data_IF_729820487400
#
_entry.id   IF_729820487400
#
_cell.length_a   1.000
_cell.length_b   1.000
_cell.length_c   1.000
_cell.angle_alpha   90.00
_cell.angle_beta   90.00
_cell.angle_gamma   90.00
#
_symmetry.space_group_name_H-M   'P 1'
#
loop_
_entity.id
_entity.type
_entity.pdbx_description
1 polymer ?
#
# COMPACT_ATOMS: atom_id res chain seq x y z
N UNK A 1 20.53 -4.06 -19.31
CA UNK A 1 19.00 -4.86 -19.51
C UNK A 1 18.09 -4.61 -18.79
N UNK A 2 17.76 -3.19 -19.20
CA UNK A 2 16.17 -2.52 -18.18
C UNK A 2 14.77 -2.40 -19.33
N UNK A 3 15.41 -3.08 -20.55
CA UNK A 3 13.92 -2.90 -21.37
C UNK A 3 13.28 -3.91 -21.77
N UNK A 4 13.12 -4.95 -21.24
CA UNK A 4 12.35 -6.58 -20.96
C UNK A 4 11.25 -6.38 -20.09
N UNK A 5 11.54 -5.58 -18.57
CA UNK A 5 10.34 -5.74 -17.82
C UNK A 5 9.54 -4.31 -18.38
N UNK A 6 9.90 -3.46 -18.70
CA UNK A 6 9.02 -2.25 -18.88
C UNK A 6 7.61 -2.71 -20.47
N UNK A 7 8.74 -3.67 -21.49
CA UNK A 7 7.50 -4.04 -22.41
C UNK A 7 5.98 -5.07 -21.75
N UNK A 8 6.28 -5.89 -20.37
CA UNK A 8 5.39 -6.45 -19.84
C UNK A 8 4.39 -5.70 -18.88
N UNK A 9 5.05 -4.67 -18.41
CA UNK A 9 4.11 -3.14 -17.82
C UNK A 9 3.31 -2.63 -18.79
N UNK A 10 4.05 -2.64 -19.94
CA UNK A 10 3.00 -1.77 -20.85
C UNK A 10 1.75 -2.78 -21.61
N UNK A 11 2.20 -3.76 -21.91
CA UNK A 11 1.47 -4.88 -22.47
C UNK A 11 0.19 -4.88 -21.54
N UNK A 12 0.37 -5.13 -20.18
CA UNK A 12 -0.58 -5.52 -19.23
C UNK A 12 -1.61 -4.58 -19.18
N UNK A 13 -1.04 -3.12 -19.18
CA UNK A 13 -2.35 -2.07 -18.83
C UNK A 13 -3.17 -1.94 -20.19
N UNK A 14 -2.59 -2.00 -21.50
CA UNK A 14 -3.30 -1.90 -22.46
C UNK A 14 -4.07 -3.09 -22.40
N UNK A 15 -4.34 -4.32 -22.22
CA UNK A 15 -5.21 -4.86 -22.13
C UNK A 15 -6.59 -4.84 -20.81
N UNK A 16 -5.58 -4.26 -19.95
CA UNK A 16 -6.92 -4.00 -18.46
C UNK A 16 -7.21 -2.33 -19.38
N UNK A 17 -6.57 -1.51 -19.82
CA UNK A 17 -8.00 -0.70 -20.15
C UNK A 17 -9.19 -0.84 -21.17
N UNK A 18 -9.11 -1.95 -21.99
CA UNK A 18 -10.50 -2.27 -22.69
C UNK A 18 -11.29 -3.31 -21.85
N UNK A 19 -10.96 -3.71 -20.80
CA UNK A 19 -12.23 -4.38 -20.11
C UNK A 19 -12.63 -3.24 -18.43
N UNK A 20 -11.79 -1.92 -18.65
CA UNK A 20 -12.44 -1.24 -17.91
C UNK A 20 -13.53 -0.11 -18.03
N UNK A 21 -14.87 -0.06 -17.53
CA UNK A 21 -15.87 0.85 -17.98
C UNK A 21 -15.08 2.04 -16.88
N UNK A 22 -14.67 3.33 -17.78
CA UNK A 22 -14.60 4.23 -17.51
C UNK A 22 -13.14 4.88 -17.32
N UNK A 23 -13.13 6.35 -17.87
CA UNK A 23 -12.06 6.69 -18.65
C UNK A 23 -10.81 7.51 -17.89
N UNK A 24 -10.84 7.38 -16.69
CA UNK A 24 -9.92 7.98 -15.19
C UNK A 24 -8.71 7.29 -14.99
N UNK A 25 -7.45 7.57 -14.63
CA UNK A 25 -6.73 6.94 -14.03
C UNK A 25 -7.00 5.79 -12.54
N UNK A 26 -6.17 4.96 -12.32
CA UNK A 26 -6.36 3.91 -11.69
C UNK A 26 -6.97 4.39 -10.10
N UNK A 27 -7.78 3.29 -9.15
CA UNK A 27 -8.58 3.95 -8.05
C UNK A 27 -9.83 4.83 -8.47
N UNK A 28 -11.03 4.87 -9.10
CA UNK A 28 -11.90 5.68 -9.31
C UNK A 28 -13.03 5.78 -8.06
N UNK A 29 -12.70 4.59 -7.60
CA UNK A 29 -13.64 4.33 -5.99
C UNK A 29 -12.95 3.45 -5.20
N UNK A 30 -12.58 5.19 -4.18
CA UNK A 30 -12.20 4.75 -2.82
C UNK A 30 -13.02 5.25 -1.66
N UNK A 31 -12.84 4.69 -0.16
CA UNK A 31 -13.33 6.13 0.70
C UNK A 31 -12.17 6.09 1.51
N UNK A 32 -12.43 7.15 1.88
CA UNK A 32 -11.28 7.73 2.91
C UNK A 32 -11.81 8.07 4.17
N UNK A 33 -11.40 7.43 5.20
CA UNK A 33 -11.67 7.20 6.60
C UNK A 33 -10.84 7.91 7.76
N UNK A 34 -11.27 7.97 8.82
CA UNK A 34 -10.20 8.10 10.06
C UNK A 34 -9.60 6.63 10.28
N UNK A 35 -9.06 6.54 10.96
CA UNK A 35 -8.18 5.66 11.89
C UNK A 35 -7.32 6.03 12.64
N UNK A 36 -7.06 4.99 13.79
CA UNK A 36 -5.77 4.71 14.55
C UNK A 36 -4.85 4.06 14.34
N UNK A 37 -3.77 3.83 14.51
CA UNK A 37 -2.81 3.23 14.24
C UNK A 37 -2.10 2.85 16.27
N UNK A 38 -2.05 1.50 16.41
CA UNK A 38 -1.77 1.82 17.83
C UNK A 38 -0.28 0.69 17.66
N UNK A 39 0.89 1.19 17.88
CA UNK A 39 1.98 0.55 17.75
C UNK A 39 2.42 -0.34 18.95
N UNK A 40 3.13 -1.23 19.50
CA UNK A 40 3.81 -2.11 20.16
C UNK A 40 5.08 -2.08 20.08
N UNK A 41 5.73 -1.60 18.78
CA UNK A 41 6.54 -1.47 18.53
C UNK A 41 7.40 -3.10 17.85
N UNK A 42 8.67 -2.75 17.55
CA UNK A 42 8.72 -4.23 16.55
C UNK A 42 10.23 -4.80 17.80
N UNK A 43 10.00 -6.50 17.90
CA UNK A 43 11.16 -7.20 18.79
C UNK A 43 12.12 -6.95 18.38
N UNK A 44 12.52 -7.17 17.33
CA UNK A 44 13.60 -6.61 16.31
C UNK A 44 13.43 -4.98 15.99
N UNK A 45 15.31 -4.65 16.07
CA UNK A 45 15.09 -3.46 15.31
C UNK A 45 15.18 -3.21 13.94
N UNK A 46 14.71 -2.41 13.36
CA UNK A 46 14.48 -2.15 12.18
C UNK A 46 15.44 -0.79 12.07
N UNK A 47 15.73 -0.02 12.57
CA UNK A 47 16.67 1.21 12.10
C UNK A 47 15.51 2.00 11.88
N UNK A 48 13.71 1.63 11.87
CA UNK A 48 12.60 2.81 11.79
C UNK A 48 11.85 2.77 13.26
N UNK A 49 12.28 4.05 13.46
CA UNK A 49 11.50 4.39 14.83
C UNK A 49 9.81 4.70 14.64
N UNK A 50 9.45 4.79 13.41
CA UNK A 50 8.31 3.97 13.20
C UNK A 50 7.80 2.64 13.68
N UNK A 51 8.33 1.87 13.23
CA UNK A 51 8.53 0.40 13.12
C UNK A 51 8.66 -0.25 14.94
N UNK A 52 9.63 0.32 15.10
CA UNK A 52 10.38 -0.33 16.12
C UNK A 52 10.15 0.32 17.94
N UNK A 53 9.13 1.67 17.65
CA UNK A 53 8.77 2.21 18.91
C UNK A 53 7.31 1.66 19.31
N UNK A 54 6.98 2.23 20.52
CA UNK A 54 5.41 2.00 20.89
C UNK A 54 4.75 3.36 20.92
N UNK A 55 3.70 3.54 20.44
CA UNK A 55 3.11 4.55 20.32
C UNK A 55 1.38 4.80 19.58
N UNK A 56 0.93 5.75 19.47
CA UNK A 56 -0.82 5.91 18.99
C UNK A 56 -0.40 7.04 18.12
N UNK A 57 -0.91 6.76 16.63
CA UNK A 57 -0.89 7.31 15.89
C UNK A 57 -2.49 7.68 15.25
N UNK A 58 -2.79 9.29 14.95
CA UNK A 58 -3.96 9.41 14.48
C UNK A 58 -3.84 9.42 13.15
N UNK A 59 -4.65 8.42 12.02
CA UNK A 59 -4.23 8.56 10.93
C UNK A 59 -5.54 9.09 9.56
N UNK A 60 -4.99 9.02 8.56
CA UNK A 60 -6.09 8.81 7.25
C UNK A 60 -6.10 7.77 6.75
N UNK A 61 -6.95 7.06 6.43
CA UNK A 61 -6.65 5.68 5.69
C UNK A 61 -7.45 5.96 3.95
N UNK A 62 -7.22 5.40 3.05
CA UNK A 62 -7.88 5.22 1.71
C UNK A 62 -8.18 3.54 1.43
N UNK A 63 -9.29 3.23 1.67
CA UNK A 63 -9.64 1.73 0.74
C UNK A 63 -10.47 1.93 -0.58
N UNK A 64 -9.53 1.29 -1.20
CA UNK A 64 -9.51 1.55 -2.57
C UNK A 64 -9.86 0.18 -3.61
N UNK A 65 -10.12 0.41 -4.62
CA UNK A 65 -10.01 -1.03 -5.59
C UNK A 65 -9.30 -0.29 -6.79
N UNK A 66 -8.27 -1.17 -7.16
CA UNK A 66 -7.13 -0.48 -8.43
C UNK A 66 -7.64 -0.53 -9.60
N UNK A 67 -8.07 -1.40 -10.47
CA UNK A 67 -8.76 -2.04 -11.74
C UNK A 67 -10.29 -1.30 -11.91
N UNK A 68 -11.16 -1.21 -10.43
CA UNK A 68 -12.33 -0.89 -10.88
C UNK A 68 -13.22 -1.51 -11.89
N UNK A 69 -13.43 -2.82 -11.37
CA UNK A 69 -14.04 -3.50 -12.06
C UNK A 69 -15.60 -3.50 -11.26
N UNK A 70 -16.70 -4.29 -12.05
CA UNK A 70 -17.90 -4.19 -11.28
C UNK A 70 -17.62 -5.13 -9.98
N UNK A 71 -18.76 -4.59 -9.00
CA UNK A 71 -18.58 -5.02 -7.35
C UNK A 71 -18.76 -6.62 -7.44
N UNK A 72 -19.11 -7.32 -8.29
CA UNK A 72 -19.04 -9.16 -8.57
C UNK A 72 -18.05 -9.36 -8.82
N UNK A 73 -17.08 -8.34 -9.15
CA UNK A 73 -16.22 -9.45 -9.82
C UNK A 73 -15.10 -9.07 -8.88
N UNK A 74 -13.55 -10.17 -9.11
CA UNK A 74 -12.12 -10.16 -8.36
C UNK A 74 -11.74 -8.79 -7.95
N UNK A 75 -11.02 -8.02 -7.80
CA UNK A 75 -10.10 -6.72 -8.12
C UNK A 75 -9.35 -6.83 -7.27
N UNK A 76 -7.90 -6.33 -7.41
CA UNK A 76 -6.92 -5.56 -6.69
C UNK A 76 -7.42 -4.18 -5.83
N UNK A 77 -7.32 -4.89 -4.24
CA UNK A 77 -7.79 -3.99 -3.29
C UNK A 77 -6.39 -2.93 -2.47
N UNK A 78 -6.72 -1.83 -2.82
CA UNK A 78 -5.81 -0.66 -2.39
C UNK A 78 -6.13 -0.78 -0.80
N UNK A 79 -5.13 -0.27 0.75
CA UNK A 79 -4.84 0.27 1.59
C UNK A 79 -3.98 1.75 1.95
N UNK A 80 -4.39 2.63 1.39
CA UNK A 80 -3.38 3.75 1.60
C UNK A 80 -3.33 4.47 3.15
N UNK A 81 -2.14 4.86 3.29
CA UNK A 81 -2.40 5.54 5.14
C UNK A 81 -1.72 6.64 5.41
N UNK A 82 -1.77 7.67 5.61
CA UNK A 82 -1.40 8.56 5.72
C UNK A 82 -1.19 8.70 7.59
N UNK A 83 0.41 8.88 7.62
CA UNK A 83 0.98 8.72 9.32
C UNK A 83 1.12 10.60 9.53
N UNK A 84 1.29 10.71 10.81
CA UNK A 84 2.02 11.46 11.24
C UNK A 84 3.66 11.60 10.59
N UNK A 85 4.43 10.83 10.21
CA UNK A 85 5.89 10.46 9.72
C UNK A 85 5.62 10.53 8.30
N UNK A 86 4.48 9.90 7.63
CA UNK A 86 4.59 9.52 6.13
C UNK A 86 3.25 8.91 5.63
N UNK A 87 3.38 8.76 4.42
CA UNK A 87 2.38 7.78 3.78
C UNK A 87 3.03 6.44 3.42
N UNK A 88 2.09 5.67 3.42
CA UNK A 88 2.23 4.25 3.20
C UNK A 88 1.25 3.38 2.35
N UNK A 89 1.64 2.86 1.28
CA UNK A 89 0.84 2.24 -0.16
C UNK A 89 0.50 0.45 0.77
N UNK A 90 -0.29 0.14 0.34
CA UNK A 90 -0.59 -1.49 0.75
C UNK A 90 -1.30 -2.30 -0.93
N UNK A 91 -0.98 -3.26 -1.63
CA UNK A 91 -2.16 -4.12 -2.49
C UNK A 91 -2.66 -5.04 -2.16
N UNK A 92 -2.98 -6.10 -1.96
CA UNK A 92 -3.82 -7.06 -2.28
C UNK A 92 -2.46 -8.18 -2.73
N UNK A 93 -2.13 -9.23 -2.31
CA UNK A 93 -1.01 -9.88 -2.39
C UNK A 93 -1.36 -11.20 -1.82
N UNK A 94 -0.41 -11.89 -1.92
CA UNK A 94 -0.16 -13.27 -0.90
C UNK A 94 0.83 -13.14 0.06
N UNK A 95 1.06 -14.11 1.29
CA UNK A 95 1.60 -13.75 2.90
C UNK A 95 2.92 -14.47 2.60
N UNK A 96 2.94 -15.50 1.65
CA UNK A 96 3.95 -16.38 1.64
C UNK A 96 5.32 -15.66 1.32
N UNK A 97 6.38 -16.17 1.31
CA UNK A 97 7.64 -15.74 1.38
C UNK A 97 7.81 -15.07 -0.24
N UNK A 98 7.74 -16.39 -1.21
CA UNK A 98 7.63 -15.37 -2.66
C UNK A 98 6.43 -14.95 -2.84
N UNK A 99 4.96 -15.29 -2.11
CA UNK A 99 3.50 -14.84 -2.71
C UNK A 99 3.39 -13.04 -2.35
N UNK A 100 3.99 -12.48 -1.87
CA UNK A 100 4.20 -11.36 -0.89
C UNK A 100 4.53 -10.59 -1.70
N UNK A 101 4.94 -10.93 -2.79
CA UNK A 101 5.40 -9.93 -3.94
C UNK A 101 4.49 -9.97 -5.33
N UNK A 102 3.32 -10.69 -5.32
CA UNK A 102 2.96 -11.28 -6.06
C UNK A 102 0.73 -10.72 -6.14
N UNK A 103 0.44 -9.94 -6.86
CA UNK A 103 -0.49 -9.29 -6.74
C UNK A 103 -1.95 -10.19 -7.09
N UNK A 104 -2.78 -10.42 -5.92
CA UNK A 104 -3.82 -11.08 -5.54
C UNK A 104 -5.45 -10.81 -5.71
N UNK A 105 -6.07 -10.70 -6.72
CA UNK A 105 -7.61 -10.16 -6.62
C UNK A 105 -8.53 -10.92 -5.71
N UNK A 106 -9.28 -10.67 -5.14
CA UNK A 106 -10.50 -11.08 -4.28
C UNK A 106 -11.57 -10.13 -4.13
N UNK A 107 -12.79 -10.52 -3.78
CA UNK A 107 -14.30 -9.70 -4.34
C UNK A 107 -14.37 -9.30 -2.68
N UNK A 108 -14.24 -9.55 -2.05
CA UNK A 108 -14.16 -9.58 -0.76
C UNK A 108 -12.65 -8.10 -0.30
N UNK A 109 -12.55 -6.82 -0.37
CA UNK A 109 -11.46 -5.90 0.16
C UNK A 109 -10.75 -6.42 1.47
N UNK A 110 -11.16 -7.55 2.55
CA UNK A 110 -10.73 -8.08 3.44
C UNK A 110 -9.96 -9.15 3.69
N UNK A 111 -10.49 -9.63 2.46
CA UNK A 111 -10.67 -11.04 2.23
C UNK A 111 -8.89 -11.80 1.76
N UNK A 112 -7.93 -10.94 1.66
CA UNK A 112 -6.68 -11.13 0.89
C UNK A 112 -5.88 -9.92 2.00
N UNK A 113 -4.67 -10.61 2.57
CA UNK A 113 -3.45 -10.02 2.92
C UNK A 113 -3.37 -9.19 2.05
N UNK A 114 -2.18 -7.89 2.56
CA UNK A 114 -1.72 -6.64 1.72
C UNK A 114 -0.43 -6.54 1.95
N UNK A 115 0.32 -6.33 1.06
CA UNK A 115 1.92 -5.74 1.31
C UNK A 115 1.60 -4.21 0.35
N UNK A 116 3.38 -3.98 0.64
CA UNK A 116 3.62 -2.72 0.09
C UNK A 116 4.38 -3.21 -1.32
N UNK A 117 4.33 -4.39 -1.83
CA UNK A 117 4.50 -5.17 -3.00
C UNK A 117 6.11 -5.17 -3.36
N UNK A 118 6.79 -4.33 -3.03
CA UNK A 118 8.28 -3.45 -3.27
C UNK A 118 8.69 -3.49 -1.50
N UNK A 119 10.24 -3.46 -1.64
CA UNK A 119 10.50 -3.66 -0.22
C UNK A 119 10.97 -2.00 -0.19
N UNK A 120 10.99 -1.29 0.99
CA UNK A 120 12.12 -0.36 1.31
C UNK A 120 13.02 -0.75 2.03
N UNK A 121 14.64 0.40 1.45
CA UNK A 121 15.33 0.21 2.24
C UNK A 121 15.67 0.95 3.59
N UNK A 122 15.80 0.42 4.35
CA UNK A 122 16.28 0.92 5.96
C UNK A 122 17.63 0.01 6.77
N UNK A 123 18.26 1.42 7.53
CA UNK A 123 19.34 0.81 8.03
C UNK A 123 19.60 -0.71 8.23
N UNK A 124 18.62 -1.77 8.93
CA UNK A 124 18.32 -2.91 9.20
C UNK A 124 18.43 -3.94 7.44
N UNK A 125 18.20 -2.98 6.15
CA UNK A 125 18.32 -3.61 5.20
C UNK A 125 16.72 -3.56 4.50
N UNK A 126 16.45 -4.36 3.38
CA UNK A 126 15.70 -4.56 2.46
C UNK A 126 14.03 -4.83 3.71
N UNK A 127 13.35 -4.11 4.03
CA UNK A 127 11.81 -4.64 4.41
C UNK A 127 10.77 -4.36 4.22
N UNK A 128 9.87 -4.85 3.62
CA UNK A 128 8.43 -4.95 3.26
C UNK A 128 7.57 -4.66 4.18
N UNK A 129 6.57 -3.93 4.38
CA UNK A 129 5.41 -4.15 5.42
C UNK A 129 3.82 -4.96 4.65
N UNK A 130 3.61 -5.32 5.81
CA UNK A 130 2.55 -6.30 5.21
C UNK A 130 0.81 -5.82 6.26
N UNK A 131 -0.29 -5.96 5.76
CA UNK A 131 -1.61 -5.57 6.51
C UNK A 131 -2.59 -6.48 6.39
N UNK A 132 -2.81 -7.09 7.07
CA UNK A 132 -3.83 -8.45 7.13
C UNK A 132 -5.31 -8.17 8.17
N UNK A 133 -6.30 -8.20 7.47
CA UNK A 133 -7.48 -8.17 8.53
C UNK A 133 -7.59 -9.02 8.99
N UNK A 134 -7.84 -8.79 10.73
CA UNK A 134 -7.97 -9.48 11.77
C UNK A 134 -9.27 -9.21 12.52
N UNK A 135 -10.24 -8.66 11.86
CA UNK A 135 -11.33 -7.78 12.37
C UNK A 135 -12.35 -7.07 11.16
N UNK A 136 -13.73 -6.62 11.28
CA UNK A 136 -14.40 -5.96 10.44
C UNK A 136 -13.73 -4.74 9.89
N UNK A 137 -12.98 -3.85 11.26
CA UNK A 137 -12.14 -2.77 11.00
C UNK A 137 -11.33 -3.09 11.52
N UNK A 138 -10.23 -4.16 11.50
CA UNK A 138 -8.89 -4.04 12.40
C UNK A 138 -8.33 -4.63 11.46
N UNK A 139 -7.20 -4.44 10.83
CA UNK A 139 -6.04 -4.86 10.41
C UNK A 139 -4.69 -5.20 11.38
N UNK A 140 -3.92 -5.84 11.29
CA UNK A 140 -2.40 -6.11 12.29
C UNK A 140 -1.48 -5.80 10.95
N UNK A 141 -0.37 -4.65 11.37
CA UNK A 141 0.51 -4.73 10.81
C UNK A 141 1.33 -5.02 10.99
N UNK A 142 2.35 -5.47 10.08
CA UNK A 142 3.93 -6.81 10.18
C UNK A 142 4.67 -6.12 9.66
N UNK A 143 6.23 -6.49 9.55
CA UNK A 143 6.87 -6.05 8.69
C UNK A 143 7.73 -7.57 8.55
N UNK A 144 8.69 -7.55 7.36
CA UNK A 144 9.50 -8.85 6.97
C UNK A 144 10.41 -8.53 6.44
N UNK A 145 11.82 -8.77 6.86
CA UNK A 145 12.85 -8.62 6.04
C UNK A 145 12.69 -9.66 4.40
N UNK A 146 13.11 -9.42 3.07
CA UNK A 146 12.68 -10.42 2.45
C UNK A 146 11.86 -11.28 2.40
N UNK A 147 12.76 -12.55 2.64
CA UNK A 147 12.24 -13.93 2.57
C UNK A 147 12.09 -14.59 4.27
N UNK A 148 12.49 -13.42 5.12
CA UNK A 148 11.98 -13.57 6.72
C UNK A 148 10.78 -13.76 7.11
N UNK A 149 10.32 -14.44 8.04
CA UNK A 149 9.09 -14.50 8.43
C UNK A 149 8.61 -13.03 9.12
N UNK A 150 6.96 -12.96 9.30
CA UNK A 150 6.34 -12.08 9.50
C UNK A 150 6.37 -11.52 11.30
N UNK A 151 6.98 -10.25 11.34
CA UNK A 151 7.19 -9.46 12.50
C UNK A 151 5.95 -8.62 12.99
N UNK A 152 4.88 -9.18 13.61
CA UNK A 152 3.70 -7.87 13.95
C UNK A 152 4.44 -6.99 14.69
N UNK A 153 4.11 -5.61 14.41
CA UNK A 153 4.14 -4.72 15.00
C UNK A 153 3.25 -3.25 15.69
N UNK A 154 2.58 -3.66 15.08
CA UNK A 154 1.21 -2.81 15.54
C UNK A 154 -0.25 -2.85 15.01
N UNK A 155 -0.97 -2.34 15.87
CA UNK A 155 -2.44 -2.69 14.61
C UNK A 155 -3.25 -1.54 14.45
N UNK A 156 -3.89 -1.29 13.58
CA UNK A 156 -4.38 -0.19 12.56
C UNK A 156 -6.59 -0.67 12.73
N UNK A 157 -7.25 0.51 13.56
CA UNK A 157 -8.43 0.15 13.26
C UNK A 157 -8.81 1.62 13.07
N UNK A 158 -9.56 1.71 11.95
CA UNK A 158 -10.10 1.83 11.47
C UNK A 158 -12.15 2.35 11.26
N UNK A 159 -12.32 3.39 11.99
CA UNK A 159 -13.25 3.78 12.48
C UNK A 159 -14.49 4.05 11.02
N UNK A 160 -15.76 4.07 11.23
CA UNK A 160 -16.90 4.62 10.01
C UNK A 160 -16.60 6.25 9.88
N UNK A 161 -16.58 6.39 10.27
CA UNK A 161 -16.34 8.46 9.95
C UNK A 161 -15.55 8.75 9.00
N UNK A 162 -16.36 9.41 8.18
CA UNK A 162 -15.71 9.19 6.54
C UNK A 162 -14.43 10.91 6.78
N UNK A 163 -13.53 10.84 6.46
CA UNK A 163 -12.67 12.09 6.28
C UNK A 163 -12.90 12.65 4.97
N UNK A 164 -12.73 14.04 4.43
CA UNK A 164 -13.30 14.59 3.63
C UNK A 164 -12.47 14.07 2.41
N UNK A 165 -12.80 13.70 1.19
CA UNK A 165 -12.18 13.09 -0.25
C UNK A 165 -11.65 14.05 -1.01
N UNK A 166 -11.19 15.42 -0.17
CA UNK A 166 -11.19 16.53 -1.18
C UNK A 166 -9.31 16.04 -1.33
N UNK A 167 -9.26 15.60 -2.49
CA UNK A 167 -7.67 15.86 -2.88
C UNK A 167 -6.78 14.86 -1.88
N UNK A 168 -6.89 14.31 -0.86
CA UNK A 168 -5.90 13.42 -0.29
C UNK A 168 -5.38 12.83 -1.49
N UNK A 169 -4.06 13.14 -1.77
CA UNK A 169 -3.16 12.25 -2.89
C UNK A 169 -2.14 11.83 -1.52
N UNK A 170 -1.81 10.57 -1.42
CA UNK A 170 -0.79 9.13 -0.88
C UNK A 170 0.37 9.44 -1.74
N UNK A 171 1.20 9.49 -1.20
CA UNK A 171 2.71 9.79 -1.97
C UNK A 171 4.02 9.50 -1.14
N UNK A 172 3.98 7.92 -1.36
CA UNK A 172 4.94 7.31 -0.42
C UNK A 172 6.62 7.44 -0.65
N UNK A 173 6.58 8.40 -1.82
CA UNK A 173 8.01 8.68 -2.73
C UNK A 173 8.35 10.12 -2.00
N UNK A 174 7.48 11.12 -1.88
CA UNK A 174 7.27 12.80 -1.65
C UNK A 174 7.36 12.80 0.08
N UNK A 175 6.44 11.41 0.90
CA UNK A 175 6.56 11.90 1.77
C UNK A 175 6.66 10.06 2.64
N UNK A 176 8.14 10.06 2.50
CA UNK A 176 8.27 8.82 2.76
C UNK A 176 8.37 8.73 4.65
N UNK A 177 8.04 8.06 5.09
CA UNK A 177 8.22 7.57 6.43
C UNK A 177 9.55 7.89 6.69
N UNK A 178 9.59 8.07 8.02
CA UNK A 178 11.40 8.57 8.39
C UNK A 178 11.91 6.66 8.90
N UNK A 179 13.29 6.66 8.08
CA UNK A 179 14.18 5.85 7.90
C UNK A 179 12.98 4.30 6.91
N UNK A 180 11.97 4.59 6.00
CA UNK A 180 11.57 3.87 4.80
C UNK A 180 11.67 4.54 3.70
N UNK A 181 13.29 4.07 2.75
CA UNK A 181 13.52 4.74 1.73
C UNK A 181 12.93 3.80 0.60
N UNK A 182 12.77 4.78 -0.42
CA UNK A 182 12.39 4.02 -1.51
C UNK A 182 13.80 3.84 -2.73
N UNK A 183 13.51 2.47 -3.28
CA UNK A 183 14.95 2.03 -3.76
C UNK A 183 14.89 2.93 -5.47
N UNK A 184 15.64 3.83 -6.07
CA UNK A 184 15.99 4.69 -7.39
C UNK A 184 15.25 3.91 -8.12
N UNK A 185 15.03 2.79 -8.40
CA UNK A 185 14.37 2.10 -9.35
C UNK A 185 12.91 1.87 -9.27
N UNK A 186 12.62 1.42 -8.09
CA UNK A 186 11.10 1.66 -7.34
C UNK A 186 10.61 3.19 -7.62
N UNK A 187 11.34 4.48 -7.23
CA UNK A 187 11.12 5.74 -7.94
C UNK A 187 10.47 5.90 -9.70
N UNK A 188 11.93 5.62 -10.23
CA UNK A 188 11.55 5.64 -11.76
C UNK A 188 10.21 4.57 -12.17
N UNK A 189 10.15 3.91 -11.58
CA UNK A 189 8.61 3.08 -11.83
C UNK A 189 7.44 3.42 -11.89
N UNK A 190 7.62 4.54 -10.08
CA UNK A 190 6.42 5.20 -10.01
C UNK A 190 6.50 6.50 -10.64
N UNK A 191 7.37 7.32 -10.66
CA UNK A 191 7.55 8.46 -11.17
C UNK A 191 6.52 8.91 -12.37
N UNK A 192 6.37 7.90 -13.16
CA UNK A 192 5.37 8.32 -14.51
C UNK A 192 3.92 8.30 -14.01
N UNK A 193 3.62 7.65 -13.54
CA UNK A 193 1.58 7.22 -12.82
C UNK A 193 1.89 8.24 -12.20
N UNK A 194 2.22 8.66 -10.74
CA UNK A 194 2.56 10.12 -9.81
C UNK A 194 2.53 10.98 -10.85
N UNK A 195 3.54 11.60 -11.62
CA UNK A 195 3.16 12.35 -12.28
C UNK A 195 1.99 12.68 -13.20
N UNK A 196 0.96 11.67 -13.81
CA UNK A 196 -0.02 11.85 -14.20
C UNK A 196 -1.11 12.32 -13.36
N UNK A 197 -0.78 11.76 -12.30
CA UNK A 197 -1.86 11.75 -10.97
C UNK A 197 -1.64 13.45 -10.78
N UNK A 198 -0.43 14.11 -10.45
CA UNK A 198 -0.20 15.28 -10.73
C UNK A 198 -1.17 16.39 -11.18
N UNK A 199 -0.87 16.34 -13.00
CA UNK A 199 -1.50 16.51 -13.69
C UNK A 199 -3.06 16.96 -13.85
N UNK A 200 -3.38 15.37 -13.12
CA UNK A 200 -5.16 15.55 -13.45
C UNK A 200 -5.64 16.33 -12.36
N UNK A 201 -4.68 17.11 -11.63
CA UNK A 201 -5.45 17.75 -10.09
C UNK A 201 -5.33 19.68 -10.52
N UNK A 202 -4.92 19.91 -11.60
CA UNK A 202 -5.12 21.51 -12.03
C UNK A 202 -5.97 21.05 -13.20
#
# INVERSE_FOLDING_TARGET
MASAGGALLAGGTRALARVRPARKPLHPRGVVLRARVYRHGSAVPTGVPWLDEPGKDDVVVRLSRAVGLPARLPDIHGLALRTGSGDLLFASTGWGRVTRFVLTASRDPRGRPMTTLLPYRTESGAVLLGARSVGAETYELAWAHRAGDWQPFAVLRVTTERAPDQSISFDPVRHPVDGLEQYPSVVRLREPSYAQARRSRH
#
